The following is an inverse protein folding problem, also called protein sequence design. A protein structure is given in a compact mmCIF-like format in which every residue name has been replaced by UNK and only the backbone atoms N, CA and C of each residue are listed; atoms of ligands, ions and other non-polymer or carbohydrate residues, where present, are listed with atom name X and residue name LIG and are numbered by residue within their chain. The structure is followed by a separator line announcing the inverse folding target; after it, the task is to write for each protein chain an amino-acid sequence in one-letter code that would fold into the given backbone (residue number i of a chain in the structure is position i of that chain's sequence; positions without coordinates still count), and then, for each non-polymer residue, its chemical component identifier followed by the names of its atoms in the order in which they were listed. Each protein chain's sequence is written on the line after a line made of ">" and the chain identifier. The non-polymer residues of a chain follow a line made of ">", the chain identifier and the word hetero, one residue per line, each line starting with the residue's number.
data_IF_719899970510
#
_entry.id   IF_719899970510
#
_cell.length_a   1.000
_cell.length_b   1.000
_cell.length_c   1.000
_cell.angle_alpha   90.00
_cell.angle_beta   90.00
_cell.angle_gamma   90.00
#
_symmetry.space_group_name_H-M   'P 1'
#
loop_
_entity.id
_entity.type
_entity.pdbx_description
1 polymer ?
#
# COMPACT_ATOMS: atom_id res chain seq x y z
N UNK A 1 29.27 7.54 1.65
CA UNK A 1 28.75 7.52 3.16
C UNK A 1 27.28 7.21 2.89
N UNK A 2 26.77 6.59 3.87
CA UNK A 2 25.11 6.20 4.36
C UNK A 2 24.47 7.15 4.68
N UNK A 3 23.88 8.02 4.83
CA UNK A 3 23.40 9.12 5.94
C UNK A 3 21.25 8.83 5.82
N UNK A 4 21.25 8.62 7.14
CA UNK A 4 19.69 8.86 7.50
C UNK A 4 19.11 9.54 7.00
N UNK A 5 18.00 9.63 6.38
CA UNK A 5 17.20 10.78 5.56
C UNK A 5 16.33 11.40 6.44
N UNK A 6 15.80 10.98 7.31
CA UNK A 6 15.09 11.77 8.46
C UNK A 6 13.83 11.50 8.52
N UNK A 7 13.09 11.35 9.28
CA UNK A 7 11.65 11.33 9.05
C UNK A 7 10.86 12.13 10.03
N UNK A 8 9.14 12.45 9.43
CA UNK A 8 8.40 12.92 10.54
C UNK A 8 7.33 12.16 10.98
N UNK A 9 6.33 12.43 12.19
CA UNK A 9 5.75 11.53 12.50
C UNK A 9 5.90 10.96 14.14
N UNK A 10 5.93 10.13 14.31
CA UNK A 10 6.09 9.36 15.85
C UNK A 10 8.06 8.95 15.21
N UNK A 11 7.86 8.75 16.47
CA UNK A 11 9.66 8.92 17.14
C UNK A 11 10.06 7.19 16.94
N UNK A 12 9.29 6.54 17.24
CA UNK A 12 9.11 5.15 17.03
C UNK A 12 8.90 4.55 15.94
N UNK A 13 9.45 3.54 15.62
CA UNK A 13 8.91 2.75 14.61
C UNK A 13 8.07 1.32 15.05
N UNK A 14 8.68 0.82 16.14
CA UNK A 14 8.49 -0.17 17.03
C UNK A 14 7.99 -0.13 18.66
N UNK A 15 7.23 -0.85 18.95
CA UNK A 15 7.03 -1.21 20.52
C UNK A 15 5.69 -2.54 20.57
N UNK A 16 6.38 -2.49 22.11
CA UNK A 16 6.22 -3.97 22.81
C UNK A 16 5.59 -3.51 24.11
N UNK A 17 4.75 -3.64 24.73
CA UNK A 17 4.56 -3.03 26.22
C UNK A 17 4.95 -2.05 26.20
N UNK A 18 5.57 -1.53 26.94
CA UNK A 18 6.50 0.12 27.72
C UNK A 18 7.89 -0.02 26.95
N UNK A 19 7.95 -1.21 26.49
CA UNK A 19 9.31 -0.83 25.51
C UNK A 19 8.93 0.15 24.15
N UNK A 20 9.69 1.09 23.36
CA UNK A 20 9.42 1.42 22.37
C UNK A 20 11.08 2.03 21.59
N UNK A 21 11.08 1.55 20.16
CA UNK A 21 12.45 2.38 19.80
C UNK A 21 12.26 2.43 18.18
N UNK A 22 13.52 2.93 17.62
CA UNK A 22 13.42 3.61 16.22
C UNK A 22 13.93 2.37 15.45
N UNK A 23 13.42 1.07 15.41
CA UNK A 23 14.11 -0.34 14.43
C UNK A 23 14.22 -0.10 12.71
N UNK A 24 13.00 1.22 12.37
CA UNK A 24 13.11 1.23 11.25
C UNK A 24 13.50 2.08 10.24
N UNK A 25 14.59 2.70 9.62
CA UNK A 25 15.18 3.67 8.95
C UNK A 25 15.17 3.60 7.59
N UNK A 26 15.08 5.17 7.12
CA UNK A 26 15.60 4.65 5.57
C UNK A 26 16.52 5.73 5.29
N UNK A 27 18.14 4.70 5.05
CA UNK A 27 19.28 5.28 4.56
C UNK A 27 19.37 5.45 2.78
N UNK A 28 19.87 6.84 2.75
CA UNK A 28 20.57 6.71 1.57
C UNK A 28 22.04 7.09 1.11
N UNK A 29 22.62 6.78 -0.16
CA UNK A 29 23.98 7.11 -0.33
C UNK A 29 23.60 8.77 -1.13
N UNK A 30 25.04 8.86 -1.86
CA UNK A 30 24.95 10.58 -2.38
C UNK A 30 23.74 10.54 -3.82
N UNK A 31 24.82 9.66 -4.60
CA UNK A 31 23.51 9.08 -5.84
C UNK A 31 21.98 9.12 -5.37
N UNK A 32 21.30 8.97 -4.93
CA UNK A 32 20.02 8.46 -4.69
C UNK A 32 19.45 9.83 -3.74
N UNK A 33 20.34 10.42 -3.00
CA UNK A 33 19.85 11.87 -2.39
C UNK A 33 19.91 13.10 -3.34
N UNK A 34 20.84 12.91 -4.62
CA UNK A 34 21.01 13.72 -5.99
C UNK A 34 19.82 13.46 -6.94
N UNK A 35 19.11 12.12 -7.05
CA UNK A 35 18.21 11.46 -7.44
C UNK A 35 17.19 11.99 -7.14
N UNK A 36 16.62 11.78 -5.88
CA UNK A 36 15.36 12.31 -5.11
C UNK A 36 15.90 13.10 -3.69
N UNK A 37 15.99 14.64 -4.18
CA UNK A 37 16.34 15.05 -3.23
C UNK A 37 15.21 15.53 -2.49
N UNK A 38 13.83 15.68 -2.52
CA UNK A 38 12.82 16.01 -2.24
C UNK A 38 12.42 15.26 -1.41
N UNK A 39 13.23 13.64 -1.36
CA UNK A 39 12.32 12.61 -0.67
C UNK A 39 11.87 12.83 0.92
N UNK A 40 11.04 12.23 1.09
CA UNK A 40 10.49 12.33 2.67
C UNK A 40 9.68 11.20 3.12
N UNK A 41 10.13 10.67 4.53
CA UNK A 41 9.72 9.94 5.13
C UNK A 41 8.65 10.43 6.20
N UNK A 42 7.24 9.22 6.09
CA UNK A 42 6.50 9.86 7.31
C UNK A 42 6.42 8.26 8.04
N UNK A 43 6.39 8.42 9.47
CA UNK A 43 6.08 7.22 9.56
C UNK A 43 4.57 7.32 10.32
N UNK A 44 3.60 6.37 9.53
CA UNK A 44 2.17 5.94 9.55
C UNK A 44 1.97 5.32 11.27
N UNK A 45 0.47 5.97 11.74
CA UNK A 45 0.10 5.22 12.40
C UNK A 45 -0.03 3.85 12.58
N UNK A 46 0.02 3.02 13.34
CA UNK A 46 0.31 1.85 13.49
C UNK A 46 -1.17 1.11 13.77
N UNK A 47 -1.48 -0.20 13.30
CA UNK A 47 -2.78 -1.02 13.19
C UNK A 47 -1.94 -2.50 13.54
N UNK A 48 -2.40 -2.86 14.16
CA UNK A 48 -2.48 -4.38 14.37
C UNK A 48 -1.27 -4.68 14.48
N UNK A 49 0.13 -4.27 14.41
CA UNK A 49 1.09 -4.35 14.62
C UNK A 49 1.61 -4.24 15.52
N UNK A 50 2.96 -4.77 15.83
CA UNK A 50 3.91 -3.69 16.86
C UNK A 50 4.54 -2.95 16.05
N UNK A 51 4.76 -2.64 14.56
CA UNK A 51 5.38 -1.87 13.55
C UNK A 51 4.61 -0.33 13.27
N UNK A 52 5.36 0.66 13.19
CA UNK A 52 4.77 1.69 12.40
C UNK A 52 4.97 1.78 10.77
N UNK A 53 4.17 1.51 10.39
CA UNK A 53 4.74 1.70 8.58
C UNK A 53 5.17 2.64 8.23
N UNK A 54 6.40 2.56 7.24
CA UNK A 54 7.10 3.41 6.67
C UNK A 54 6.65 3.74 5.38
N UNK A 55 6.12 5.64 5.49
CA UNK A 55 5.36 5.97 4.18
C UNK A 55 6.67 7.00 3.37
N UNK A 56 7.38 6.59 2.15
CA UNK A 56 8.22 7.16 1.28
C UNK A 56 7.91 7.95 0.21
N UNK A 57 7.99 9.38 0.14
CA UNK A 57 7.74 10.04 -0.79
C UNK A 57 8.71 10.38 -1.39
N UNK A 58 8.82 10.42 -2.89
CA UNK A 58 10.43 10.63 -3.83
C UNK A 58 10.52 12.08 -4.37
N UNK A 59 9.30 12.26 -4.63
CA UNK A 59 8.75 13.39 -5.35
C UNK A 59 7.05 14.24 -4.85
N UNK A 60 7.25 14.55 -3.56
CA UNK A 60 6.41 15.44 -2.67
C UNK A 60 5.52 16.49 -3.44
N UNK A 61 6.57 17.15 -4.35
CA UNK A 61 6.47 18.37 -4.67
C UNK A 61 5.55 18.32 -6.30
N UNK A 62 5.60 17.48 -6.90
CA UNK A 62 5.01 16.97 -8.59
C UNK A 62 3.62 16.98 -8.50
N UNK A 63 3.04 17.73 -9.22
CA UNK A 63 2.13 18.17 -9.21
C UNK A 63 1.72 16.29 -9.91
N UNK A 64 0.33 15.76 -8.67
CA UNK A 64 -0.83 14.64 -9.50
C UNK A 64 -0.59 13.95 -10.55
N UNK A 65 -0.48 15.03 -11.74
CA UNK A 65 -0.44 14.69 -12.80
C UNK A 65 0.94 13.59 -13.50
N UNK A 66 1.74 13.49 -12.42
CA UNK A 66 2.99 12.43 -13.15
C UNK A 66 2.08 10.75 -12.83
N UNK A 67 0.72 10.66 -12.20
CA UNK A 67 0.12 9.18 -12.01
C UNK A 67 -0.13 8.69 -13.19
N UNK A 68 -0.06 8.75 -14.39
CA UNK A 68 -0.47 8.71 -15.67
C UNK A 68 -0.34 7.43 -16.12
N UNK A 69 1.24 6.62 -15.60
CA UNK A 69 1.49 5.29 -15.83
C UNK A 69 1.67 3.82 -14.67
N UNK A 70 0.64 4.73 -13.72
CA UNK A 70 0.35 3.24 -12.29
C UNK A 70 -0.49 1.99 -13.25
N UNK A 71 0.47 1.02 -13.23
CA UNK A 71 -0.44 0.09 -13.61
C UNK A 71 -1.29 -0.40 -12.94
N UNK A 72 -2.57 -0.64 -13.24
CA UNK A 72 -3.78 -1.27 -12.39
C UNK A 72 -3.51 -2.10 -11.54
N UNK A 73 -4.16 -2.24 -9.98
CA UNK A 73 -3.85 -2.92 -9.31
C UNK A 73 -4.84 -3.47 -8.23
N UNK A 74 -5.20 -5.08 -7.96
CA UNK A 74 -6.41 -5.32 -7.63
C UNK A 74 -5.81 -6.41 -6.43
N UNK A 75 -6.12 -6.51 -5.49
CA UNK A 75 -5.88 -7.88 -4.63
C UNK A 75 -5.95 -9.08 -5.28
N UNK A 76 -4.46 -9.99 -5.37
CA UNK A 76 -4.93 -11.40 -5.81
C UNK A 76 -6.09 -12.10 -5.41
N UNK A 77 -6.35 -12.37 -4.07
CA UNK A 77 -7.75 -12.90 -3.65
C UNK A 77 -8.94 -12.69 -4.27
N UNK A 78 -9.15 -11.38 -5.02
CA UNK A 78 -10.41 -11.18 -5.52
C UNK A 78 -10.76 -12.21 -6.56
N UNK A 79 -9.59 -12.76 -7.57
CA UNK A 79 -9.90 -13.41 -8.43
C UNK A 79 -10.71 -14.86 -7.72
N UNK A 80 -10.35 -15.14 -6.61
CA UNK A 80 -11.29 -16.58 -5.72
C UNK A 80 -12.37 -16.20 -5.63
N UNK A 81 -12.65 -14.85 -5.64
CA UNK A 81 -14.54 -14.28 -4.88
C UNK A 81 -15.18 -14.89 -5.95
N UNK A 82 -16.70 -15.38 -5.82
CA UNK A 82 -17.65 -15.98 -6.57
C UNK A 82 -17.92 -14.95 -7.53
N UNK A 83 -18.59 -13.68 -7.08
CA UNK A 83 -18.55 -12.34 -8.00
C UNK A 83 -17.62 -11.82 -9.03
N UNK A 84 -16.48 -12.06 -8.62
CA UNK A 84 -15.40 -11.41 -9.69
C UNK A 84 -15.94 -11.35 -10.82
N UNK A 85 -15.99 -12.20 -11.53
CA UNK A 85 -16.13 -12.81 -12.83
C UNK A 85 -17.56 -11.78 -13.36
N UNK A 86 -18.50 -11.40 -12.34
CA UNK A 86 -19.38 -10.36 -13.35
C UNK A 86 -19.16 -9.57 -12.86
N UNK A 87 -18.52 -8.95 -11.82
CA UNK A 87 -17.94 -7.57 -11.77
C UNK A 87 -16.98 -6.52 -12.50
N UNK A 88 -15.98 -8.04 -13.36
CA UNK A 88 -15.33 -7.37 -13.79
C UNK A 88 -16.26 -7.77 -15.13
N UNK A 89 -17.06 -8.21 -15.64
CA UNK A 89 -17.69 -7.92 -17.38
C UNK A 89 -18.49 -6.97 -16.64
N UNK A 90 -19.41 -6.77 -15.97
CA UNK A 90 -20.26 -5.22 -15.88
C UNK A 90 -19.31 -4.14 -15.69
N UNK A 91 -17.79 -4.12 -15.82
CA UNK A 91 -17.19 -2.90 -15.24
C UNK A 91 -16.31 -2.67 -17.09
N UNK A 92 -15.96 -3.75 -17.45
CA UNK A 92 -14.90 -3.74 -18.52
C UNK A 92 -16.22 -4.05 -19.82
N UNK A 93 -16.99 -2.96 -20.56
CA UNK A 93 -18.00 -3.05 -21.24
C UNK A 93 -17.47 -2.86 -22.55
N UNK A 94 -17.32 -2.98 -23.72
CA UNK A 94 -16.89 -2.30 -24.99
C UNK A 94 -17.35 -1.20 -25.25
N UNK A 95 -16.45 -0.07 -25.54
CA UNK A 95 -16.56 0.99 -25.75
C UNK A 95 -16.21 2.06 -24.55
N UNK A 96 -16.38 1.29 -23.49
CA UNK A 96 -15.83 2.10 -21.71
C UNK A 96 -14.55 3.03 -22.15
N UNK A 97 -14.09 3.90 -21.85
CA UNK A 97 -12.97 4.87 -21.45
C UNK A 97 -12.32 3.91 -20.22
N UNK A 98 -11.00 3.24 -20.31
CA UNK A 98 -10.57 2.84 -18.91
C UNK A 98 -10.56 3.44 -17.81
N UNK A 99 -10.50 4.59 -17.75
CA UNK A 99 -10.65 5.18 -16.35
C UNK A 99 -12.47 5.12 -15.69
N UNK A 100 -13.17 5.13 -16.35
CA UNK A 100 -14.67 4.74 -16.31
C UNK A 100 -14.02 3.34 -15.78
N UNK A 101 -14.31 2.11 -16.56
CA UNK A 101 -13.86 0.85 -16.35
C UNK A 101 -13.31 0.79 -15.26
N UNK A 102 -12.24 1.42 -14.39
CA UNK A 102 -11.64 1.92 -13.55
C UNK A 102 -12.81 1.99 -12.00
N UNK A 103 -12.93 2.80 -12.65
CA UNK A 103 -13.59 3.95 -11.23
C UNK A 103 -15.27 3.00 -11.06
N UNK A 104 -15.86 2.28 -12.21
CA UNK A 104 -16.77 1.68 -11.75
C UNK A 104 -16.42 -0.07 -11.25
N UNK A 105 -14.98 -0.40 -11.81
CA UNK A 105 -14.94 -1.24 -11.02
C UNK A 105 -14.14 -1.11 -9.70
N UNK A 106 -13.91 -0.48 -9.11
CA UNK A 106 -13.43 -0.09 -7.24
C UNK A 106 -14.90 0.88 -7.10
N UNK A 107 -16.04 0.87 -7.42
CA UNK A 107 -17.08 1.46 -6.87
C UNK A 107 -17.98 0.23 -6.93
N UNK A 108 -17.79 -0.64 -7.49
CA UNK A 108 -18.65 -1.78 -7.90
C UNK A 108 -18.16 -2.32 -6.09
N UNK A 109 -18.44 -1.72 -4.85
CA UNK A 109 -17.69 -2.64 -4.04
C UNK A 109 -17.76 -4.09 -3.77
N UNK A 110 -16.90 -4.96 -4.05
CA UNK A 110 -16.36 -6.32 -3.50
C UNK A 110 -16.69 -5.84 -2.02
N UNK A 111 -17.81 -6.23 -1.48
CA UNK A 111 -17.78 -6.42 0.20
C UNK A 111 -16.83 -6.77 0.92
N UNK A 112 -16.10 -5.49 1.30
CA UNK A 112 -14.72 -5.49 2.03
C UNK A 112 -14.61 -7.25 3.03
N UNK A 113 -16.09 -7.28 3.63
CA UNK A 113 -16.75 -7.60 4.61
C UNK A 113 -16.75 -9.60 4.28
N UNK A 114 -16.93 -9.90 2.99
CA UNK A 114 -16.40 -11.26 2.46
C UNK A 114 -15.10 -11.53 2.54
N UNK A 115 -14.06 -10.25 1.90
CA UNK A 115 -12.63 -10.40 1.84
C UNK A 115 -12.11 -10.91 3.13
N UNK A 116 -12.94 -10.35 4.69
CA UNK A 116 -11.71 -10.74 5.42
C UNK A 116 -12.08 -12.25 5.75
N UNK A 117 -13.65 -12.52 5.62
CA UNK A 117 -13.64 -13.92 5.49
C UNK A 117 -12.57 -14.49 4.90
N UNK A 118 -11.99 -14.55 3.75
CA UNK A 118 -11.54 -15.43 2.96
C UNK A 118 -9.90 -15.24 3.38
N UNK A 119 -9.32 -13.91 4.12
CA UNK A 119 -8.23 -14.00 3.72
C UNK A 119 -7.86 -14.81 5.56
N UNK A 120 -9.06 -14.74 6.90
CA UNK A 120 -8.68 -15.43 7.76
C UNK A 120 -8.74 -16.89 7.89
N UNK A 121 -9.38 -17.60 6.33
CA UNK A 121 -9.59 -18.66 6.14
C UNK A 121 -7.67 -19.28 5.90
N UNK A 122 -7.09 -18.41 4.70
CA UNK A 122 -5.91 -18.80 4.14
C UNK A 122 -4.90 -18.64 4.90
N UNK A 123 -5.09 -17.76 5.71
CA UNK A 123 -3.91 -17.46 7.40
C UNK A 123 -3.90 -18.62 8.42
N UNK A 124 -5.22 -19.40 8.31
CA UNK A 124 -5.37 -20.23 9.23
C UNK A 124 -4.77 -21.71 8.77
N UNK A 125 -4.92 -21.65 7.45
CA UNK A 125 -4.31 -23.68 7.13
C UNK A 125 -2.55 -23.50 6.61
N UNK A 126 -1.47 -22.40 7.36
CA UNK A 126 -0.19 -22.77 7.23
C UNK A 126 -0.25 -23.66 8.48
N UNK A 127 0.16 -24.75 8.23
CA UNK A 127 0.72 -25.89 8.99
C UNK A 127 2.05 -25.28 10.06
N UNK A 128 1.96 -25.20 11.52
CA UNK A 128 3.23 -24.55 11.72
C UNK A 128 4.55 -25.81 11.62
N UNK A 129 5.59 -25.73 10.61
CA UNK A 129 6.56 -26.32 10.62
C UNK A 129 7.74 -25.86 10.95
#
# INVERSE_FOLDING_TARGET
>A
MLVDIGFSGSEFTWSRGDVSTRLDRVISNEDWRLTFSDASVTHLPRYKSDHNPLWIRFFPSSDSSIRRDRPFRFLAPWVMHEDFGRVVKEAWKDGVDWGHALHDFYGMRMPLLSLIGFMVGFLLLRPAL
#
